data_IF_149900277008
#
_entry.id   IF_149900277008
#
_cell.length_a   1.000
_cell.length_b   1.000
_cell.length_c   1.000
_cell.angle_alpha   90.00
_cell.angle_beta   90.00
_cell.angle_gamma   90.00
#
_symmetry.space_group_name_H-M   'P 1'
#
loop_
_entity.id
_entity.type
_entity.pdbx_description
1 polymer ?
#
# COMPACT_ATOMS: atom_id res chain seq x y z
N UNK A 1 -6.89 -4.46 13.15
CA UNK A 1 -5.98 -3.86 14.38
C UNK A 1 -5.68 -5.06 15.01
N UNK A 2 -5.05 -5.72 15.66
CA UNK A 2 -5.21 -6.42 16.99
C UNK A 2 -4.99 -5.91 18.50
N UNK A 3 -5.97 -5.51 19.17
CA UNK A 3 -5.77 -4.70 19.79
C UNK A 3 -5.18 -5.74 21.51
N UNK A 4 -5.16 -6.94 21.63
CA UNK A 4 -5.41 -8.17 22.43
C UNK A 4 -3.76 -7.75 23.16
N UNK A 5 -2.82 -7.00 22.86
CA UNK A 5 -1.15 -7.08 23.21
C UNK A 5 -1.04 -5.62 23.38
N UNK A 6 -1.20 -4.39 23.40
CA UNK A 6 -0.67 -3.16 23.41
C UNK A 6 -1.79 -2.14 23.96
N UNK A 7 -2.98 -2.77 24.51
CA UNK A 7 -4.39 -2.04 25.00
C UNK A 7 -5.21 -0.77 23.88
N UNK A 8 -4.34 0.25 23.59
CA UNK A 8 -4.93 1.74 22.60
C UNK A 8 -4.36 1.12 21.63
N UNK A 9 -4.80 2.31 20.45
CA UNK A 9 -4.12 2.87 19.43
C UNK A 9 -2.72 3.25 19.20
N UNK A 10 -2.60 4.14 20.20
CA UNK A 10 -1.65 5.28 20.94
C UNK A 10 -0.08 4.15 21.25
N UNK A 11 -0.87 3.31 22.09
CA UNK A 11 0.18 2.06 22.31
C UNK A 11 0.95 1.24 21.26
N UNK A 12 -0.07 1.02 20.20
CA UNK A 12 0.44 0.66 18.75
C UNK A 12 0.95 1.23 17.71
N UNK A 13 1.09 2.88 17.80
CA UNK A 13 1.60 3.82 17.15
C UNK A 13 2.87 3.83 17.86
N UNK A 14 3.46 4.11 19.36
CA UNK A 14 4.60 4.22 19.98
C UNK A 14 5.31 3.12 19.74
N UNK A 15 4.94 1.27 19.88
CA UNK A 15 5.49 0.54 19.43
C UNK A 15 6.30 0.15 17.82
N UNK A 16 5.24 0.89 17.42
CA UNK A 16 5.48 0.88 15.83
C UNK A 16 6.79 1.49 15.33
N UNK A 17 6.72 3.08 16.38
CA UNK A 17 7.33 4.03 15.95
C UNK A 17 9.00 3.37 16.63
N UNK A 18 9.29 3.06 17.40
CA UNK A 18 10.26 2.19 18.09
C UNK A 18 11.30 1.48 16.84
N UNK A 19 10.49 1.05 15.78
CA UNK A 19 11.13 0.18 14.88
C UNK A 19 11.99 1.46 13.86
N UNK A 20 11.78 2.45 13.84
CA UNK A 20 12.11 3.63 13.25
C UNK A 20 13.55 4.39 13.76
N UNK A 21 13.17 4.34 15.47
CA UNK A 21 14.28 4.54 16.41
C UNK A 21 15.46 3.69 16.44
N UNK A 22 15.17 2.39 15.92
CA UNK A 22 16.64 1.16 16.01
C UNK A 22 17.15 1.23 14.43
N UNK A 23 16.96 1.94 13.46
CA UNK A 23 17.08 1.99 12.25
C UNK A 23 18.63 2.89 12.91
N UNK A 24 20.03 2.19 12.09
CA UNK A 24 21.33 2.52 11.84
C UNK A 24 21.15 4.16 11.35
N UNK A 25 22.31 5.36 12.32
CA UNK A 25 22.30 6.49 12.05
C UNK A 25 21.73 6.83 10.63
N UNK A 26 21.87 6.62 9.20
CA UNK A 26 21.76 6.58 8.08
C UNK A 26 20.81 6.46 7.54
N UNK A 27 20.14 5.23 8.44
CA UNK A 27 18.90 4.61 8.16
C UNK A 27 17.75 5.46 8.12
N UNK A 28 16.85 5.20 7.18
CA UNK A 28 15.52 6.31 6.17
C UNK A 28 14.22 5.32 6.75
N UNK A 29 13.25 5.47 7.05
CA UNK A 29 12.23 4.80 6.85
C UNK A 29 11.49 5.63 5.93
N UNK A 30 10.29 4.01 5.66
CA UNK A 30 9.54 4.55 4.29
C UNK A 30 7.59 4.36 5.19
N UNK A 31 7.10 5.44 4.77
CA UNK A 31 6.09 4.68 5.75
C UNK A 31 5.34 6.23 4.91
N UNK A 32 3.49 5.69 5.01
CA UNK A 32 2.30 6.41 4.23
C UNK A 32 2.42 7.70 5.22
N UNK A 33 1.73 8.76 4.57
CA UNK A 33 1.86 9.94 5.28
C UNK A 33 0.75 9.83 6.51
N UNK A 34 -0.21 9.23 6.37
CA UNK A 34 -1.40 8.55 7.40
C UNK A 34 -0.69 8.60 9.08
N UNK A 35 0.94 8.27 8.77
CA UNK A 35 1.01 7.51 10.08
C UNK A 35 1.78 9.26 10.81
N UNK A 36 2.19 9.84 10.03
CA UNK A 36 2.38 11.26 10.57
C UNK A 36 1.30 12.44 11.43
N UNK A 37 0.16 11.88 11.78
CA UNK A 37 -0.58 12.07 12.45
C UNK A 37 -0.20 11.81 13.54
N UNK A 38 0.28 10.84 13.73
CA UNK A 38 0.64 9.79 15.60
C UNK A 38 2.07 10.91 16.23
N UNK A 39 1.82 11.88 17.14
CA UNK A 39 3.13 12.38 17.85
C UNK A 39 4.66 11.73 17.50
N UNK A 40 4.45 10.28 18.20
CA UNK A 40 5.39 9.27 18.20
C UNK A 40 5.94 9.30 16.44
N UNK A 41 5.63 8.84 15.76
CA UNK A 41 6.09 8.48 14.55
C UNK A 41 6.67 10.37 13.94
N UNK A 42 5.87 11.85 13.88
CA UNK A 42 6.41 13.27 14.14
C UNK A 42 7.69 13.25 14.70
N UNK A 43 8.16 12.40 16.02
CA UNK A 43 9.31 12.56 16.08
C UNK A 43 10.64 12.08 15.09
N UNK A 44 10.12 11.41 14.44
CA UNK A 44 11.18 10.77 13.37
C UNK A 44 11.10 11.12 12.08
N UNK A 45 10.24 12.37 11.64
CA UNK A 45 9.79 12.52 10.39
C UNK A 45 11.11 12.95 9.80
N UNK A 46 12.37 13.61 10.32
CA UNK A 46 13.31 14.14 9.78
C UNK A 46 14.03 12.92 9.02
N UNK A 47 14.20 11.51 9.20
CA UNK A 47 14.29 10.46 8.46
C UNK A 47 13.56 9.67 7.80
N UNK A 48 12.14 10.29 7.31
CA UNK A 48 11.22 9.62 6.57
C UNK A 48 10.85 9.92 5.32
N UNK A 49 11.15 9.06 4.50
CA UNK A 49 10.59 8.79 3.04
C UNK A 49 9.01 8.99 3.17
N UNK A 50 8.68 9.67 3.21
CA UNK A 50 6.54 9.34 3.11
C UNK A 50 5.52 9.52 1.91
N UNK A 51 4.82 8.71 1.73
CA UNK A 51 4.89 8.21 0.86
C UNK A 51 3.00 8.96 0.84
N UNK A 52 2.55 9.55 0.11
CA UNK A 52 1.35 10.51 -0.10
C UNK A 52 0.76 10.61 -1.09
N UNK A 53 -0.78 9.62 -1.09
CA UNK A 53 -1.98 9.76 -1.82
C UNK A 53 -2.11 10.96 -2.01
N UNK A 54 -3.34 11.50 -3.38
CA UNK A 54 -4.01 12.61 -3.60
C UNK A 54 -5.06 12.60 -2.36
N UNK A 55 -5.32 11.40 -2.05
CA UNK A 55 -6.52 11.68 -0.98
C UNK A 55 -5.94 11.97 0.43
N UNK A 56 -4.94 11.57 0.62
CA UNK A 56 -4.28 11.50 2.01
C UNK A 56 -3.89 13.12 2.74
N UNK A 57 -4.65 13.44 3.98
CA UNK A 57 -4.03 14.61 4.44
C UNK A 57 -2.47 15.04 4.09
N UNK A 58 -2.38 16.30 4.39
CA UNK A 58 -0.82 16.80 4.53
C UNK A 58 -0.07 16.44 5.59
N UNK A 59 0.93 16.09 5.52
CA UNK A 59 2.10 15.71 6.63
C UNK A 59 1.79 16.90 7.84
N UNK A 60 1.31 16.51 9.32
CA UNK A 60 1.90 17.13 10.23
C UNK A 60 2.55 18.31 10.62
N UNK A 61 4.16 17.16 10.48
CA UNK A 61 5.10 17.84 10.19
C UNK A 61 6.10 17.45 8.90
N UNK A 62 6.80 18.44 8.65
CA UNK A 62 7.93 18.52 7.31
C UNK A 62 8.58 16.90 7.50
N UNK A 63 8.81 15.94 6.74
CA UNK A 63 9.41 14.84 6.38
C UNK A 63 10.82 14.94 6.26
N UNK A 64 11.45 14.15 5.73
CA UNK A 64 13.22 13.98 4.72
C UNK A 64 12.47 14.22 3.32
N UNK A 65 11.57 14.06 3.15
CA UNK A 65 11.26 13.78 1.11
C UNK A 65 9.59 13.52 1.38
N UNK A 66 8.69 14.06 0.70
CA UNK A 66 7.35 13.83 0.21
C UNK A 66 7.43 12.84 -1.27
N UNK A 67 6.67 11.79 -1.31
CA UNK A 67 6.76 11.18 -2.56
C UNK A 67 5.66 11.17 -2.67
N UNK A 68 4.78 12.07 -3.88
CA UNK A 68 3.77 11.66 -4.46
C UNK A 68 3.17 10.80 -4.95
N UNK A 69 2.13 10.30 -4.76
CA UNK A 69 1.77 8.89 -5.21
C UNK A 69 -0.22 8.83 -5.87
N UNK A 70 -0.20 8.35 -6.90
CA UNK A 70 -1.80 8.70 -6.97
C UNK A 70 -1.93 6.86 -7.71
N UNK A 71 -2.94 6.84 -7.75
CA UNK A 71 -3.55 5.77 -9.13
C UNK A 71 -3.96 6.46 -10.07
N UNK A 72 -3.69 5.75 -11.33
CA UNK A 72 -4.48 6.02 -13.25
C UNK A 72 -5.23 4.73 -13.22
N UNK A 73 -5.75 4.87 -14.26
CA UNK A 73 -6.11 3.65 -15.52
C UNK A 73 -5.81 3.94 -16.74
N UNK A 74 -4.72 3.04 -17.39
CA UNK A 74 -4.20 3.67 -18.79
C UNK A 74 -4.31 2.08 -19.80
N UNK A 75 -5.51 2.03 -20.40
CA UNK A 75 -5.70 0.86 -21.36
C UNK A 75 -6.65 -0.21 -20.58
N UNK A 76 -6.92 0.27 -19.50
CA UNK A 76 -7.87 -0.71 -18.50
C UNK A 76 -6.82 -1.66 -17.59
N UNK A 77 -5.38 -1.06 -17.42
CA UNK A 77 -4.43 -1.59 -16.33
C UNK A 77 -4.13 -0.70 -15.66
N UNK A 78 -4.44 -0.97 -14.54
CA UNK A 78 -4.09 -0.01 -12.73
C UNK A 78 -2.69 0.34 -13.13
N UNK A 79 -2.46 1.61 -13.02
CA UNK A 79 -1.19 2.22 -12.81
C UNK A 79 -0.78 2.78 -11.79
N UNK A 80 0.19 2.67 -11.01
CA UNK A 80 0.56 3.42 -9.63
C UNK A 80 1.38 4.38 -10.61
N UNK A 81 1.20 5.53 -9.62
CA UNK A 81 2.38 7.01 -10.35
C UNK A 81 2.69 7.62 -9.13
N UNK A 82 4.13 7.46 -9.08
CA UNK A 82 5.16 7.83 -7.85
C UNK A 82 5.80 9.47 -8.15
N UNK A 83 5.99 10.11 -7.99
CA UNK A 83 6.58 11.54 -8.22
C UNK A 83 6.67 11.19 -9.82
N UNK A 84 5.12 11.31 -10.58
CA UNK A 84 4.86 11.84 -11.95
C UNK A 84 5.52 10.27 -12.89
N UNK A 85 5.75 8.76 -12.18
CA UNK A 85 6.57 7.99 -12.61
C UNK A 85 5.67 7.40 -12.62
N UNK A 86 5.68 6.17 -13.79
CA UNK A 86 4.63 4.98 -13.50
C UNK A 86 4.85 3.42 -13.31
N UNK A 87 4.30 3.20 -12.60
CA UNK A 87 4.58 1.40 -12.07
C UNK A 87 3.37 0.57 -12.55
N UNK A 88 3.55 -0.35 -13.35
CA UNK A 88 2.29 -1.03 -13.87
C UNK A 88 1.63 -1.97 -12.77
N UNK A 89 0.59 -2.26 -12.53
CA UNK A 89 -0.33 -2.85 -10.85
C UNK A 89 -0.74 -4.18 -12.26
N UNK A 90 -0.75 -5.24 -10.79
CA UNK A 90 -1.93 -6.68 -11.02
C UNK A 90 -2.90 -6.03 -10.58
N UNK A 91 -4.29 -6.32 -11.41
CA UNK A 91 -5.78 -5.58 -10.55
C UNK A 91 -5.80 -6.06 -8.96
N UNK A 92 -5.08 -5.40 -8.13
CA UNK A 92 -5.51 -5.74 -7.15
C UNK A 92 -6.17 -4.52 -6.26
N UNK A 93 -6.35 -4.59 -4.92
CA UNK A 93 -7.50 -3.62 -3.83
C UNK A 93 -6.18 -2.64 -3.77
N UNK A 94 -6.65 -1.31 -3.40
CA UNK A 94 -6.04 0.05 -2.95
C UNK A 94 -5.11 0.05 -2.13
N UNK A 95 -5.54 -0.97 -1.18
CA UNK A 95 -4.43 -1.00 0.26
C UNK A 95 -3.28 -2.03 -0.29
N UNK A 96 -3.44 -2.98 -1.25
CA UNK A 96 -2.56 -3.75 -1.93
C UNK A 96 -1.10 -2.49 -2.76
N UNK A 97 -2.46 -1.86 -3.38
CA UNK A 97 -1.91 -0.66 -4.29
C UNK A 97 -0.66 0.30 -3.18
N UNK A 98 -1.50 0.46 -2.34
CA UNK A 98 -0.30 1.85 -1.61
C UNK A 98 0.44 0.79 -0.61
N UNK A 99 0.45 -0.49 -0.62
CA UNK A 99 1.72 -0.90 -0.09
C UNK A 99 2.77 -1.52 -1.37
N UNK A 100 2.52 -1.33 -2.65
CA UNK A 100 2.91 -1.51 -3.57
C UNK A 100 3.88 -0.67 -4.29
N UNK A 101 3.58 0.91 -3.51
CA UNK A 101 4.12 2.31 -3.50
C UNK A 101 5.14 2.15 -2.46
N UNK A 102 5.14 1.62 -1.15
CA UNK A 102 6.08 2.08 0.16
C UNK A 102 7.02 0.79 -0.70
N UNK A 103 6.93 -0.22 -1.08
CA UNK A 103 7.75 -1.46 -1.61
C UNK A 103 8.60 -0.59 -2.79
N UNK A 104 7.86 -0.26 -3.95
CA UNK A 104 8.70 0.44 -5.15
C UNK A 104 9.97 1.65 -4.39
N UNK A 105 9.12 2.60 -3.11
CA UNK A 105 9.93 3.64 -2.64
C UNK A 105 11.33 2.63 -2.52
N UNK A 106 10.95 1.78 -1.45
CA UNK A 106 11.92 0.93 -0.66
C UNK A 106 13.38 0.35 -1.82
N UNK A 107 12.75 -0.07 -3.16
CA UNK A 107 13.64 -0.79 -3.73
C UNK A 107 14.13 0.36 -4.96
N UNK A 108 13.75 1.19 -4.96
CA UNK A 108 14.68 2.74 -5.52
C UNK A 108 15.39 3.16 -4.48
N UNK A 109 15.29 2.98 -3.28
CA UNK A 109 16.25 4.00 -2.30
C UNK A 109 17.34 2.45 -2.35
N UNK A 110 17.09 1.51 -2.57
CA UNK A 110 18.04 -0.12 -2.59
C UNK A 110 19.09 0.03 -4.07
N UNK A 111 18.86 1.15 -4.97
CA UNK A 111 19.25 1.14 -6.14
C UNK A 111 19.23 0.26 -6.95
N UNK A 112 17.61 -0.30 -7.10
CA UNK A 112 16.99 -1.26 -7.81
C UNK A 112 16.69 -0.58 -9.04
N UNK A 113 16.75 -0.69 -10.42
CA UNK A 113 16.46 0.23 -11.46
C UNK A 113 14.99 0.32 -11.63
N UNK A 114 14.55 1.26 -12.41
CA UNK A 114 13.15 1.62 -12.03
C UNK A 114 12.27 0.09 -13.06
N UNK A 115 13.24 -0.03 -14.37
CA UNK A 115 13.01 -1.18 -15.34
C UNK A 115 12.83 -2.79 -14.62
N UNK A 116 13.60 -3.30 -13.17
CA UNK A 116 13.55 -4.37 -12.99
C UNK A 116 12.48 -4.56 -11.90
N UNK A 117 12.02 -3.02 -11.48
CA UNK A 117 10.72 -2.86 -10.51
C UNK A 117 9.33 -3.31 -11.29
N UNK A 118 9.27 -2.31 -12.68
CA UNK A 118 7.95 -2.14 -13.20
C UNK A 118 7.68 -3.75 -14.04
N UNK A 119 9.57 -4.45 -14.47
CA UNK A 119 9.04 -5.78 -14.55
C UNK A 119 8.94 -6.79 -13.86
N UNK A 120 8.75 -6.52 -12.38
CA UNK A 120 8.67 -7.31 -11.39
C UNK A 120 7.10 -7.34 -11.03
N UNK A 121 7.17 -5.83 -11.02
CA UNK A 121 5.25 -5.88 -11.03
C UNK A 121 4.56 -6.27 -12.02
N UNK A 122 4.46 -6.51 -12.65
CA UNK A 122 3.62 -6.78 -14.11
C UNK A 122 3.35 -8.52 -13.69
N UNK A 123 4.30 -9.27 -12.92
CA UNK A 123 4.15 -10.35 -12.98
C UNK A 123 3.39 -10.65 -10.96
N UNK A 124 3.34 -9.76 -10.37
CA UNK A 124 3.48 -9.95 -8.89
C UNK A 124 2.47 -10.06 -8.53
N UNK A 125 1.56 -10.99 -7.65
CA UNK A 125 0.65 -11.47 -7.35
C UNK A 125 0.60 -11.54 -5.43
N UNK A 126 -0.28 -11.58 -5.38
CA UNK A 126 -0.56 -11.01 -4.11
C UNK A 126 -0.62 -12.60 -3.63
N UNK A 127 -0.32 -12.77 -2.10
CA UNK A 127 0.33 -14.34 -1.72
C UNK A 127 -1.85 -14.64 -1.41
N UNK A 128 -1.73 -16.25 -1.36
CA UNK A 128 -2.86 -16.80 -1.66
C UNK A 128 -3.61 -16.42 -0.59
N UNK A 129 -5.30 -15.89 -0.30
CA UNK A 129 -5.98 -15.64 0.47
C UNK A 129 -5.86 -14.15 0.74
N UNK A 130 -5.62 -13.66 -0.39
CA UNK A 130 -5.43 -11.87 -0.57
C UNK A 130 -5.88 -11.06 -1.88
N UNK A 131 -7.54 -11.20 -1.89
CA UNK A 131 -7.62 -10.09 -2.91
C UNK A 131 -7.32 -11.41 -4.68
N UNK A 132 -6.77 -12.66 -4.27
CA UNK A 132 -6.97 -13.55 -5.22
C UNK A 132 -8.58 -14.26 -6.20
N UNK A 133 -8.32 -13.83 -7.94
CA UNK A 133 -9.67 -14.08 -8.27
C UNK A 133 -9.22 -15.59 -8.81
N UNK A 134 -10.21 -16.83 -8.55
CA UNK A 134 -10.38 -18.09 -8.58
C UNK A 134 -11.32 -18.52 -9.19
N UNK A 135 -11.05 -19.36 -11.04
CA UNK A 135 -12.29 -19.79 -11.70
C UNK A 135 -12.87 -21.30 -11.49
N UNK A 136 -14.18 -21.53 -10.92
CA UNK A 136 -14.01 -22.90 -11.14
C UNK A 136 -15.54 -23.05 -11.90
N UNK A 137 -15.28 -23.54 -13.51
CA UNK A 137 -16.24 -23.68 -13.95
C UNK A 137 -16.91 -22.45 -14.68
N UNK A 138 -17.90 -22.15 -14.76
CA UNK A 138 -18.65 -20.97 -15.32
C UNK A 138 -18.71 -19.79 -14.02
N UNK A 139 -17.97 -20.38 -12.49
CA UNK A 139 -18.18 -19.01 -11.10
C UNK A 139 -17.04 -18.65 -11.08
N UNK A 140 -16.76 -17.05 -11.35
CA UNK A 140 -15.86 -16.60 -10.56
C UNK A 140 -15.63 -16.43 -8.94
N UNK A 141 -14.42 -16.54 -8.32
CA UNK A 141 -14.37 -16.25 -6.96
C UNK A 141 -13.50 -15.60 -6.74
N UNK A 142 -13.43 -13.93 -5.71
CA UNK A 142 -12.57 -13.25 -5.32
C UNK A 142 -12.10 -13.56 -3.88
N UNK A 143 -11.22 -13.93 -3.70
CA UNK A 143 -10.68 -14.82 -2.40
C UNK A 143 -10.06 -13.62 -1.91
N UNK A 144 -10.44 -13.58 -0.35
CA UNK A 144 -9.44 -12.36 0.57
C UNK A 144 -9.67 -12.81 2.02
N UNK A 145 -9.28 -13.85 2.53
CA UNK A 145 -9.83 -14.62 3.83
C UNK A 145 -8.60 -14.90 4.66
N UNK A 146 -7.14 -14.26 4.33
CA UNK A 146 -6.45 -13.85 4.97
C UNK A 146 -6.32 -13.22 6.56
N UNK A 147 -6.50 -12.56 6.84
CA UNK A 147 -7.59 -11.66 7.74
C UNK A 147 -8.42 -10.98 7.87
N UNK A 148 -9.30 -10.37 8.70
CA UNK A 148 -10.43 -9.60 8.85
C UNK A 148 -10.27 -8.48 9.83
N UNK A 149 -10.01 -7.37 9.13
CA UNK A 149 -10.59 -6.48 9.92
C UNK A 149 -11.23 -5.58 9.46
N UNK A 150 -12.26 -4.36 9.85
CA UNK A 150 -13.52 -3.81 9.36
C UNK A 150 -12.80 -2.99 7.85
N UNK A 151 -11.26 -2.39 7.97
CA UNK A 151 -10.71 -1.95 6.82
C UNK A 151 -10.18 -2.42 5.40
N UNK A 152 -9.85 -3.59 6.15
CA UNK A 152 -9.30 -4.61 4.87
C UNK A 152 -10.67 -5.39 4.30
N UNK A 153 -12.13 -5.33 4.98
CA UNK A 153 -13.07 -6.31 4.43
C UNK A 153 -13.50 -4.83 3.67
N UNK A 154 -13.73 -3.75 3.53
CA UNK A 154 -13.92 -2.68 2.89
C UNK A 154 -13.13 -2.42 1.69
N UNK A 155 -11.92 -2.78 1.94
CA UNK A 155 -10.84 -2.24 0.95
C UNK A 155 -11.05 -3.51 -0.39
N UNK A 156 -11.28 -4.87 0.30
CA UNK A 156 -11.86 -6.24 -0.32
C UNK A 156 -12.87 -5.83 -0.98
N UNK A 157 -14.65 -5.17 -0.57
CA UNK A 157 -15.64 -5.11 -1.48
C UNK A 157 -15.80 -4.08 -2.37
N UNK A 158 -14.53 -2.74 -2.36
CA UNK A 158 -14.31 -2.05 -3.08
C UNK A 158 -13.91 -2.49 -4.26
N UNK A 159 -12.33 -3.63 -4.12
CA UNK A 159 -11.75 -3.87 -5.14
C UNK A 159 -12.62 -4.98 -6.10
N UNK A 160 -13.76 -5.70 -5.69
CA UNK A 160 -14.49 -6.68 -5.69
C UNK A 160 -15.48 -5.94 -6.97
N UNK A 161 -16.00 -4.71 -6.07
CA UNK A 161 -17.05 -4.01 -7.09
C UNK A 161 -16.39 -3.45 -8.17
N UNK A 162 -15.18 -3.02 -8.56
CA UNK A 162 -14.47 -2.14 -9.75
C UNK A 162 -13.91 -3.39 -9.91
N UNK A 163 -13.98 -4.42 -9.54
CA UNK A 163 -13.45 -5.90 -11.16
C UNK A 163 -14.33 -6.04 -11.84
N UNK A 164 -16.03 -6.50 -10.75
CA UNK A 164 -17.13 -6.96 -11.65
C UNK A 164 -17.62 -6.00 -12.79
N UNK A 165 -17.52 -5.01 -12.05
CA UNK A 165 -18.11 -3.90 -13.48
C UNK A 165 -17.27 -3.40 -14.59
N UNK A 166 -15.60 -3.44 -14.46
CA UNK A 166 -15.18 -3.20 -15.73
C UNK A 166 -15.99 -4.52 -16.35
N UNK A 167 -15.82 -5.33 -16.37
CA UNK A 167 -15.86 -6.38 -17.01
C UNK A 167 -17.76 -7.06 -17.49
N UNK A 168 -18.74 -6.62 -18.07
CA UNK A 168 -19.84 -7.06 -18.33
C UNK A 168 -19.85 -8.49 -18.64
N UNK A 169 -18.92 -9.07 -18.86
CA UNK A 169 -18.73 -10.25 -19.25
C UNK A 169 -18.34 -11.86 -18.32
N UNK A 170 -18.02 -10.95 -16.98
CA UNK A 170 -17.58 -11.32 -16.16
C UNK A 170 -18.73 -11.21 -15.06
N UNK A 171 -19.72 -11.55 -15.48
CA UNK A 171 -20.75 -12.01 -14.17
C UNK A 171 -20.47 -13.36 -13.27
N UNK A 172 -20.28 -12.76 -12.29
CA UNK A 172 -20.13 -13.90 -11.03
C UNK A 172 -21.47 -14.61 -11.13
#
# INVERSE_FOLDING_TARGET
MHLEGVGTIEAVAHEKSEMIAALEPDGKAIIPASLLKWPEFQAYASRCLVVKFEEDDEPAVMPLRVISAKFADENGRRILLLDGRAYPLSPISDGLGRNAALAVVAALELGISENQIKKNLEWWMPPIGRGSIHQDGNRTFYIDCYNSSPASLLDAAQCFNRLTVQDPRRRL
#
